data_IF_939446199472
#
_entry.id   IF_939446199472
#
_cell.length_a   1.000
_cell.length_b   1.000
_cell.length_c   1.000
_cell.angle_alpha   90.00
_cell.angle_beta   90.00
_cell.angle_gamma   90.00
#
_symmetry.space_group_name_H-M   'P 1'
#
loop_
_entity.id
_entity.type
_entity.pdbx_description
1 polymer ?
#
# COMPACT_ATOMS: atom_id res chain seq x y z
N UNK A 1 11.41 -13.48 -4.73
CA UNK A 1 10.64 -14.40 -4.33
C UNK A 1 9.59 -14.05 -4.76
N UNK A 2 8.78 -14.60 -5.55
CA UNK A 2 6.90 -14.87 -5.71
C UNK A 2 6.34 -14.83 -4.43
N UNK A 3 5.20 -13.92 -3.98
CA UNK A 3 4.77 -14.46 -3.01
C UNK A 3 3.32 -14.37 -3.36
N UNK A 4 2.33 -15.45 -3.50
CA UNK A 4 1.12 -15.30 -4.12
C UNK A 4 0.26 -14.58 -2.68
N UNK A 5 -0.16 -13.84 -3.06
CA UNK A 5 -0.83 -12.75 -1.75
C UNK A 5 -2.48 -11.94 -2.71
N UNK A 6 -2.74 -11.74 -1.81
CA UNK A 6 -4.31 -11.16 -1.85
C UNK A 6 -4.71 -10.12 -0.99
N UNK A 7 -6.01 -9.61 -0.86
CA UNK A 7 -6.25 -8.81 -0.44
C UNK A 7 -6.93 -9.64 0.73
N UNK A 8 -7.25 -8.74 2.15
CA UNK A 8 -7.93 -9.56 3.06
C UNK A 8 -8.66 -8.70 3.93
N UNK A 9 -8.47 -7.51 4.61
CA UNK A 9 -8.79 -6.76 5.63
C UNK A 9 -8.79 -5.77 5.35
N UNK A 10 -10.49 -5.02 5.73
CA UNK A 10 -10.55 -3.56 5.72
C UNK A 10 -10.67 -3.10 6.53
N UNK A 11 -10.30 -1.74 6.96
CA UNK A 11 -10.31 -1.19 7.87
C UNK A 11 -10.89 0.43 7.40
N UNK A 12 -12.59 0.69 7.59
CA UNK A 12 -12.82 2.35 7.01
C UNK A 12 -12.09 2.92 8.14
N UNK A 13 -11.85 4.13 7.52
CA UNK A 13 -11.26 5.11 9.06
C UNK A 13 -12.32 6.35 8.79
N UNK A 14 -12.03 6.96 10.47
CA UNK A 14 -13.15 8.13 10.59
C UNK A 14 -12.04 8.96 10.12
N UNK A 15 -12.78 10.46 9.77
CA UNK A 15 -12.10 11.34 9.00
C UNK A 15 -11.11 12.56 10.04
N UNK A 16 -11.26 12.08 11.49
CA UNK A 16 -9.98 12.53 13.14
C UNK A 16 -8.42 12.13 12.44
N UNK A 17 -7.97 13.12 12.76
CA UNK A 17 -6.37 13.08 11.89
C UNK A 17 -5.47 12.47 12.57
N UNK A 18 -6.51 11.05 14.12
CA UNK A 18 -5.60 9.92 14.11
C UNK A 18 -6.21 8.91 13.40
N UNK A 19 -5.19 8.76 12.64
CA UNK A 19 -4.61 7.14 11.72
C UNK A 19 -5.59 5.52 12.34
N UNK A 20 -5.56 5.57 13.83
CA UNK A 20 -6.12 4.62 14.45
C UNK A 20 -7.67 4.59 14.77
N UNK A 21 -8.80 5.82 14.58
CA UNK A 21 -9.78 5.89 14.82
C UNK A 21 -10.77 5.12 13.16
N UNK A 22 -10.97 4.11 13.73
CA UNK A 22 -11.76 3.12 13.14
C UNK A 22 -13.52 2.80 13.42
N UNK A 23 -13.97 3.35 12.16
CA UNK A 23 -15.90 3.22 12.70
C UNK A 23 -16.01 1.44 11.93
N UNK A 24 -16.05 0.71 13.23
CA UNK A 24 -16.59 -0.59 12.65
C UNK A 24 -18.10 -0.95 11.64
N UNK A 25 -17.59 -1.91 10.50
CA UNK A 25 -18.73 -2.32 9.82
C UNK A 25 -19.51 -2.80 11.33
N UNK A 26 -21.33 -2.66 10.88
CA UNK A 26 -22.05 -3.49 11.10
C UNK A 26 -21.11 -5.41 11.77
N UNK A 27 -21.94 -5.94 12.91
CA UNK A 27 -21.65 -7.02 13.79
C UNK A 27 -21.74 -7.99 12.47
N UNK A 28 -22.29 -7.97 11.00
CA UNK A 28 -21.77 -8.90 9.99
C UNK A 28 -20.96 -8.69 8.98
N UNK A 29 -19.82 -7.61 9.33
CA UNK A 29 -19.08 -7.68 8.21
C UNK A 29 -19.25 -7.26 6.90
N UNK A 30 -19.92 -7.01 6.56
CA UNK A 30 -21.13 -6.58 5.53
C UNK A 30 -20.23 -5.73 4.53
N UNK A 31 -19.59 -4.71 4.78
CA UNK A 31 -18.65 -3.91 3.72
C UNK A 31 -17.19 -5.35 3.27
N UNK A 32 -16.92 -6.29 3.78
CA UNK A 32 -16.86 -7.17 3.10
C UNK A 32 -17.39 -8.20 2.61
N UNK A 33 -18.48 -8.35 2.07
CA UNK A 33 -18.99 -9.24 1.40
C UNK A 33 -19.47 -8.24 0.38
N UNK A 34 -20.31 -9.02 -0.65
CA UNK A 34 -21.01 -8.78 -1.86
C UNK A 34 -22.12 -8.14 -1.57
N UNK A 35 -22.72 -8.25 -0.45
CA UNK A 35 -23.96 -7.75 0.09
C UNK A 35 -23.59 -6.10 1.09
N UNK A 36 -22.79 -5.62 0.76
CA UNK A 36 -23.24 -3.88 1.10
C UNK A 36 -24.68 -3.09 1.21
N UNK A 37 -24.79 -3.19 2.34
CA UNK A 37 -26.40 -2.44 2.17
C UNK A 37 -26.21 -0.60 2.50
N UNK A 38 -25.01 -0.38 2.96
CA UNK A 38 -25.23 1.10 2.65
C UNK A 38 -25.45 1.33 4.52
N UNK A 39 -26.14 0.78 4.98
CA UNK A 39 -26.54 1.31 6.11
C UNK A 39 -25.47 1.24 6.94
N UNK A 40 -24.74 0.22 7.69
CA UNK A 40 -23.53 0.77 8.03
C UNK A 40 -22.75 1.45 8.29
N UNK A 41 -22.68 2.40 6.56
CA UNK A 41 -21.45 3.13 6.43
C UNK A 41 -22.72 4.39 6.21
N UNK A 42 -23.73 4.58 6.73
CA UNK A 42 -24.39 6.13 6.79
C UNK A 42 -23.99 6.39 5.83
N UNK A 43 -24.33 5.95 4.56
CA UNK A 43 -24.13 6.66 3.27
C UNK A 43 -22.80 7.22 2.75
N UNK A 44 -21.60 7.03 3.35
CA UNK A 44 -20.34 7.49 3.19
C UNK A 44 -19.48 6.78 2.45
N UNK A 45 -18.69 7.28 1.87
CA UNK A 45 -17.94 6.48 0.72
C UNK A 45 -16.85 5.58 1.33
N UNK A 46 -17.08 4.65 0.36
CA UNK A 46 -15.77 3.47 1.33
C UNK A 46 -15.15 2.87 0.71
N UNK A 47 -14.45 1.54 1.08
CA UNK A 47 -14.02 0.55 -0.28
C UNK A 47 -14.36 -1.04 0.04
N UNK A 48 -14.26 -1.41 -0.55
CA UNK A 48 -14.95 -2.85 -1.13
C UNK A 48 -13.44 -3.86 -1.82
N UNK A 49 -13.50 -4.74 -1.27
CA UNK A 49 -12.14 -5.84 -1.98
C UNK A 49 -13.42 -6.40 -3.42
N UNK A 50 -13.11 -6.51 -4.41
CA UNK A 50 -14.04 -7.03 -5.62
C UNK A 50 -13.24 -8.67 -5.56
N UNK A 51 -12.13 -8.66 -5.41
CA UNK A 51 -11.38 -9.92 -5.77
C UNK A 51 -10.27 -9.81 -5.13
N UNK A 52 -9.10 -10.39 -5.43
CA UNK A 52 -8.54 -11.16 -4.52
C UNK A 52 -7.21 -9.85 -5.03
N UNK A 53 -7.53 -9.14 -5.97
CA UNK A 53 -6.24 -8.47 -6.46
C UNK A 53 -6.81 -7.21 -6.75
N UNK A 54 -8.20 -6.73 -6.85
CA UNK A 54 -9.05 -5.81 -6.88
C UNK A 54 -9.72 -4.85 -6.00
N UNK A 55 -9.61 -3.44 -5.54
CA UNK A 55 -10.28 -2.94 -4.69
C UNK A 55 -10.58 -1.97 -5.35
N UNK A 56 -12.24 -2.01 -4.94
CA UNK A 56 -13.17 -0.89 -5.64
C UNK A 56 -13.62 0.73 -4.68
N UNK A 57 -13.65 1.28 -4.78
CA UNK A 57 -13.67 2.66 -4.00
C UNK A 57 -15.24 3.33 -4.39
N UNK A 58 -16.15 2.85 -3.44
CA UNK A 58 -17.82 3.24 -3.32
C UNK A 58 -17.65 4.46 -2.85
N UNK A 59 -18.48 5.63 -4.05
CA UNK A 59 -18.28 7.07 -3.65
C UNK A 59 -19.40 7.21 -2.44
N UNK A 60 -19.23 8.49 -1.85
CA UNK A 60 -20.32 8.63 -0.43
C UNK A 60 -21.76 9.42 -1.68
N UNK A 61 -23.25 8.89 -1.31
CA UNK A 61 -24.69 9.29 -1.70
C UNK A 61 -24.54 10.96 -1.59
N UNK A 62 -25.00 11.32 -2.67
CA UNK A 62 -25.00 12.72 -3.03
C UNK A 62 -26.11 13.47 -2.11
N UNK A 63 -26.00 14.48 -1.41
CA UNK A 63 -26.63 15.02 0.24
C UNK A 63 -27.07 13.90 1.47
N UNK A 64 -26.20 12.75 1.50
CA UNK A 64 -26.24 11.96 2.30
C UNK A 64 -24.72 12.37 3.31
N UNK A 65 -23.70 11.20 2.71
CA UNK A 65 -22.78 11.15 3.66
C UNK A 65 -21.72 11.85 3.20
N UNK A 66 -20.41 11.49 3.77
CA UNK A 66 -18.64 12.07 3.10
C UNK A 66 -18.24 11.26 2.46
N UNK A 67 -17.11 11.49 1.71
CA UNK A 67 -15.94 10.29 0.85
C UNK A 67 -15.30 10.47 1.99
N UNK A 68 -14.97 9.10 3.05
CA UNK A 68 -13.79 8.98 3.91
C UNK A 68 -13.11 7.67 3.35
N UNK A 69 -11.51 7.24 3.90
CA UNK A 69 -11.21 6.51 3.40
C UNK A 69 -11.10 5.55 4.01
N UNK A 70 -10.68 4.59 3.41
CA UNK A 70 -10.68 2.73 3.84
C UNK A 70 -8.95 2.32 3.75
N UNK A 71 -8.16 1.82 4.58
CA UNK A 71 -7.26 0.45 4.33
C UNK A 71 -7.76 -0.90 4.28
N UNK A 72 -6.98 -0.97 3.60
CA UNK A 72 -7.28 -2.50 2.95
C UNK A 72 -5.67 -3.13 3.13
N UNK A 73 -5.35 -4.14 3.91
CA UNK A 73 -4.04 -5.11 4.36
C UNK A 73 -4.54 -6.69 3.23
N UNK A 74 -3.25 -6.71 3.34
CA UNK A 74 -2.87 -7.89 2.35
C UNK A 74 -3.09 -9.30 3.77
N UNK A 75 -3.40 -10.24 2.90
CA UNK A 75 -3.27 -11.86 3.89
C UNK A 75 -1.47 -11.87 4.69
N UNK A 76 -0.59 -12.44 2.94
CA UNK A 76 0.47 -12.64 3.38
C UNK A 76 1.34 -11.71 3.95
N UNK A 77 2.49 -12.10 4.87
CA UNK A 77 3.50 -11.09 4.97
C UNK A 77 4.63 -11.25 4.08
N UNK A 78 5.09 -10.44 3.99
CA UNK A 78 6.99 -10.20 3.43
C UNK A 78 8.05 -11.04 4.50
N UNK A 79 8.07 -12.11 4.40
CA UNK A 79 9.12 -12.21 5.61
C UNK A 79 9.95 -12.72 5.07
N UNK A 80 11.10 -12.59 6.20
CA UNK A 80 12.82 -12.64 6.12
C UNK A 80 13.32 -13.68 5.52
N UNK A 81 13.62 -14.34 4.37
CA UNK A 81 14.49 -15.58 4.34
C UNK A 81 15.27 -15.96 4.82
N UNK A 82 15.16 -17.55 5.62
CA UNK A 82 16.07 -18.50 6.69
C UNK A 82 16.74 -18.44 5.36
N UNK A 83 18.62 -18.42 5.64
CA UNK A 83 19.75 -18.57 5.35
C UNK A 83 19.79 -18.23 3.67
N UNK A 84 19.52 -16.93 3.70
CA UNK A 84 19.77 -16.36 2.21
C UNK A 84 20.93 -15.66 2.11
N UNK A 85 21.68 -16.44 0.93
CA UNK A 85 22.86 -15.78 0.47
C UNK A 85 23.59 -14.55 -0.29
N UNK A 86 21.55 -14.61 -0.83
CA UNK A 86 21.76 -12.85 -1.54
C UNK A 86 20.61 -11.91 -1.27
N UNK A 87 20.58 -10.78 -1.73
CA UNK A 87 19.54 -10.50 -1.44
C UNK A 87 18.07 -10.72 -2.05
N UNK A 88 17.38 -10.61 -1.31
CA UNK A 88 16.16 -10.79 -1.35
C UNK A 88 14.89 -10.15 -1.27
N UNK A 89 14.06 -9.67 -2.64
CA UNK A 89 13.15 -8.40 -3.21
C UNK A 89 12.09 -9.30 -3.56
N UNK A 90 11.09 -8.22 -2.33
CA UNK A 90 9.34 -8.59 -2.21
C UNK A 90 9.43 -7.29 -3.06
N UNK A 91 8.09 -7.01 -4.01
CA UNK A 91 7.50 -5.77 -4.43
C UNK A 91 6.10 -6.23 -4.93
N UNK A 92 5.28 -5.39 -5.20
CA UNK A 92 3.58 -5.45 -5.26
C UNK A 92 3.88 -3.79 -6.26
N UNK A 93 2.53 -3.69 -7.27
CA UNK A 93 2.26 -2.68 -7.40
C UNK A 93 0.63 -2.46 -7.36
N UNK A 94 0.26 -1.24 -7.34
CA UNK A 94 -1.31 -0.78 -7.81
C UNK A 94 -1.27 -0.06 -8.82
N UNK A 95 -1.69 -0.08 -9.95
CA UNK A 95 -2.96 0.43 -10.85
C UNK A 95 -3.60 1.43 -10.38
N UNK A 96 -3.84 2.60 -9.84
CA UNK A 96 -5.04 3.52 -9.56
C UNK A 96 -5.29 4.19 -10.68
N UNK A 97 -7.26 4.03 -10.40
CA UNK A 97 -8.02 4.65 -11.33
C UNK A 97 -8.77 5.56 -10.35
N UNK A 98 -9.02 6.53 -10.70
CA UNK A 98 -9.76 7.65 -10.28
C UNK A 98 -11.47 7.09 -10.52
N UNK A 99 -11.97 6.98 -9.66
CA UNK A 99 -13.43 6.76 -8.90
C UNK A 99 -13.85 8.29 -9.78
N UNK A 100 -15.55 8.02 -10.18
CA UNK A 100 -15.87 9.35 -10.54
C UNK A 100 -15.79 10.45 -8.84
N UNK A 101 -15.22 11.27 -8.83
CA UNK A 101 -14.82 11.85 -7.59
C UNK A 101 -15.29 13.47 -7.47
N UNK A 102 -15.92 13.71 -7.08
CA UNK A 102 -16.79 15.48 -6.95
C UNK A 102 -15.63 16.30 -6.99
N UNK A 103 -14.53 15.91 -5.70
CA UNK A 103 -13.12 16.61 -5.54
C UNK A 103 -12.14 15.60 -5.71
N UNK A 104 -11.82 16.00 -6.96
CA UNK A 104 -10.40 15.37 -6.98
C UNK A 104 -8.88 16.12 -6.20
N UNK A 105 -9.05 17.40 -5.30
CA UNK A 105 -8.34 17.87 -4.56
C UNK A 105 -8.42 16.84 -3.49
N UNK A 106 -9.31 16.10 -2.70
CA UNK A 106 -9.36 15.12 -1.54
C UNK A 106 -8.95 13.93 -1.65
N UNK A 107 -8.84 13.56 -3.33
CA UNK A 107 -8.55 11.93 -3.53
C UNK A 107 -7.00 11.83 -3.16
N UNK A 108 -7.40 10.71 -2.67
CA UNK A 108 -5.41 9.87 -2.74
C UNK A 108 -5.39 8.52 -2.58
N UNK A 109 -4.25 7.86 -3.30
CA UNK A 109 -3.49 6.57 -2.79
C UNK A 109 -2.59 6.60 -1.11
N UNK A 110 -2.42 5.80 -0.53
CA UNK A 110 -1.15 5.64 0.01
C UNK A 110 -0.90 4.05 0.01
N UNK A 111 0.26 4.05 -0.46
CA UNK A 111 0.86 2.42 -0.51
C UNK A 111 1.95 2.04 0.39
N UNK A 112 2.46 1.05 0.93
CA UNK A 112 2.64 0.79 1.78
C UNK A 112 3.11 -0.59 2.53
N UNK A 113 3.91 -0.69 3.52
CA UNK A 113 4.41 -2.19 4.26
C UNK A 113 4.10 -1.80 5.94
N UNK A 114 2.98 -2.60 6.66
CA UNK A 114 2.87 -2.48 8.32
C UNK A 114 2.91 -3.68 8.84
N UNK A 115 3.68 -4.11 9.82
CA UNK A 115 3.35 -4.61 10.90
C UNK A 115 1.79 -4.85 11.90
N UNK A 116 0.99 -4.01 11.57
CA UNK A 116 -0.42 -3.84 12.25
C UNK A 116 0.08 -2.40 13.29
N UNK A 117 1.50 -2.00 13.84
CA UNK A 117 1.20 -1.23 14.58
C UNK A 117 2.29 0.18 14.03
N UNK A 118 3.39 -0.34 12.65
CA UNK A 118 3.88 0.68 12.48
C UNK A 118 3.95 0.59 10.85
N UNK A 119 4.39 1.58 10.10
CA UNK A 119 3.81 1.49 8.36
C UNK A 119 5.70 2.50 8.36
N UNK A 120 5.35 1.96 7.15
CA UNK A 120 6.46 2.70 6.38
C UNK A 120 5.54 2.70 4.93
N UNK A 121 5.10 4.22 4.48
CA UNK A 121 4.25 4.39 3.03
C UNK A 121 4.76 5.85 2.65
N UNK A 122 3.81 5.86 1.36
CA UNK A 122 4.12 6.97 0.42
C UNK A 122 2.70 7.28 -0.03
N UNK A 123 2.33 8.50 0.37
CA UNK A 123 1.41 9.45 0.36
C UNK A 123 1.30 10.33 -0.79
N UNK A 124 0.53 9.51 -2.38
CA UNK A 124 0.67 10.45 -3.62
C UNK A 124 0.11 11.60 -3.92
N UNK A 125 -0.72 12.32 -2.95
CA UNK A 125 -1.45 13.62 -3.01
C UNK A 125 -0.76 14.61 -2.22
N UNK A 126 0.57 14.17 -1.70
CA UNK A 126 1.34 15.08 -0.80
C UNK A 126 2.59 15.10 -1.33
N UNK A 127 3.05 13.95 -2.19
CA UNK A 127 3.91 13.62 -2.46
C UNK A 127 5.20 13.11 -1.23
N UNK A 128 4.65 12.26 -0.41
CA UNK A 128 5.51 12.28 0.94
C UNK A 128 5.61 11.04 1.13
N UNK A 129 7.09 10.68 1.20
CA UNK A 129 7.22 9.50 1.84
C UNK A 129 7.42 9.48 3.38
N UNK A 130 6.58 8.62 4.46
CA UNK A 130 6.64 8.49 5.80
C UNK A 130 7.49 7.06 6.50
N UNK A 131 8.32 7.23 7.44
CA UNK A 131 9.00 6.28 7.97
C UNK A 131 8.11 5.77 9.13
N UNK A 132 8.64 4.68 9.84
CA UNK A 132 7.91 4.00 10.91
C UNK A 132 8.13 5.06 12.05
N UNK A 133 8.65 6.29 11.88
CA UNK A 133 8.60 6.80 12.81
C UNK A 133 7.57 8.23 12.84
N UNK A 134 7.02 8.02 11.16
CA UNK A 134 6.23 9.21 10.92
C UNK A 134 7.15 10.77 10.65
N UNK A 135 7.92 10.76 10.70
CA UNK A 135 9.36 11.23 9.62
C UNK A 135 9.27 11.78 8.06
N UNK A 136 8.75 12.89 7.76
CA UNK A 136 8.32 12.99 6.18
C UNK A 136 9.34 13.45 5.42
N UNK A 137 9.06 12.70 4.34
CA UNK A 137 10.61 12.60 3.05
C UNK A 137 9.52 13.29 1.85
N UNK A 138 10.13 14.68 1.17
CA UNK A 138 8.98 15.57 0.35
C UNK A 138 9.73 14.78 -1.12
N UNK A 139 9.07 14.22 -1.94
CA UNK A 139 9.52 13.39 -3.23
C UNK A 139 9.11 14.14 -4.81
N UNK A 140 9.93 14.26 -5.71
CA UNK A 140 9.19 14.62 -6.86
C UNK A 140 8.78 13.47 -7.71
N UNK A 141 7.52 13.70 -8.14
CA UNK A 141 6.54 12.85 -8.91
C UNK A 141 6.29 13.53 -10.63
N UNK A 142 6.41 12.59 -11.20
CA UNK A 142 6.22 12.63 -12.77
C UNK A 142 4.51 12.51 -12.73
N UNK A 143 3.87 13.71 -13.21
CA UNK A 143 2.29 13.87 -13.44
C UNK A 143 2.37 13.04 -14.60
N UNK A 144 1.15 11.96 -14.69
CA UNK A 144 0.44 11.04 -15.03
C UNK A 144 -1.35 10.77 -15.15
N UNK A 145 -1.78 10.34 -16.39
CA UNK A 145 -3.35 10.42 -16.17
C UNK A 145 -3.80 9.16 -15.39
N UNK A 146 -2.47 7.88 -15.23
CA UNK A 146 -3.25 6.56 -14.81
C UNK A 146 -1.95 5.88 -14.35
N UNK A 147 -1.40 6.38 -13.21
CA UNK A 147 -0.61 6.41 -12.19
C UNK A 147 -0.12 4.71 -11.74
N UNK A 148 0.74 4.04 -12.22
CA UNK A 148 1.56 2.88 -11.13
C UNK A 148 2.19 3.02 -9.96
N UNK A 149 1.76 3.10 -9.22
CA UNK A 149 2.90 3.07 -7.56
C UNK A 149 2.73 1.60 -6.91
N UNK A 150 4.44 1.75 -6.71
CA UNK A 150 5.26 0.31 -6.42
C UNK A 150 5.29 0.56 -4.76
N UNK A 151 5.81 -0.73 -4.02
CA UNK A 151 6.40 -0.66 -2.62
C UNK A 151 7.17 -2.07 -3.31
N UNK A 152 8.62 -1.83 -2.78
CA UNK A 152 9.50 -2.89 -2.53
C UNK A 152 10.05 -3.34 -1.37
N UNK A 153 10.80 -3.72 -0.51
CA UNK A 153 11.27 -4.33 0.02
C UNK A 153 11.98 -5.11 0.34
N UNK A 154 13.45 -5.10 0.62
CA UNK A 154 14.67 -5.34 0.33
C UNK A 154 15.18 -6.14 1.72
N UNK A 155 15.72 -7.46 1.79
CA UNK A 155 16.44 -8.24 2.75
C UNK A 155 17.96 -8.26 2.65
N UNK A 156 18.51 -7.80 2.93
CA UNK A 156 19.91 -8.04 3.05
C UNK A 156 20.39 -9.67 3.17
N UNK A 157 21.60 -10.22 2.61
CA UNK A 157 22.25 -11.37 2.96
C UNK A 157 22.41 -11.82 4.41
N UNK A 158 21.95 -12.60 5.18
CA UNK A 158 21.81 -13.49 6.04
C UNK A 158 23.50 -13.74 6.76
N UNK A 159 24.89 -13.78 5.83
CA UNK A 159 26.43 -14.41 6.04
C UNK A 159 26.97 -13.21 6.11
N UNK A 160 26.74 -12.18 5.78
CA UNK A 160 27.77 -11.02 5.81
C UNK A 160 28.35 -10.52 7.34
N UNK A 161 29.70 -10.03 7.37
CA UNK A 161 29.92 -9.57 8.37
C UNK A 161 29.55 -8.03 8.79
N UNK A 162 29.02 -7.67 7.60
CA UNK A 162 28.68 -6.15 7.90
C UNK A 162 27.08 -6.00 7.92
N UNK A 163 26.53 -5.35 9.21
CA UNK A 163 25.45 -5.46 9.58
C UNK A 163 24.44 -4.45 8.52
N UNK A 164 24.07 -5.14 7.66
CA UNK A 164 23.29 -4.49 6.32
C UNK A 164 21.56 -4.51 7.16
N UNK A 165 20.83 -3.29 6.85
CA UNK A 165 19.68 -3.42 7.61
C UNK A 165 18.72 -3.46 6.38
N UNK A 166 17.68 -4.27 6.22
CA UNK A 166 16.60 -4.69 5.53
C UNK A 166 15.95 -2.72 4.87
N UNK A 167 15.24 -2.31 3.61
CA UNK A 167 15.19 -1.39 3.06
C UNK A 167 13.97 -1.39 2.31
N UNK A 168 12.90 -0.47 2.39
CA UNK A 168 11.98 -0.30 2.01
C UNK A 168 12.17 1.05 0.45
N UNK A 169 11.68 0.74 -0.64
CA UNK A 169 11.48 1.98 -1.54
C UNK A 169 10.39 2.15 -2.33
N UNK A 170 10.00 3.38 -2.89
CA UNK A 170 8.67 3.48 -3.82
C UNK A 170 9.25 3.67 -5.15
N UNK A 171 8.31 3.45 -6.08
CA UNK A 171 8.27 3.54 -7.52
C UNK A 171 6.99 4.15 -7.93
N UNK A 172 6.88 4.72 -8.79
CA UNK A 172 6.11 5.35 -10.03
C UNK A 172 6.55 5.09 -11.55
N UNK A 173 5.38 4.41 -11.99
CA UNK A 173 5.55 4.43 -13.23
C UNK A 173 6.64 3.45 -13.86
N UNK A 174 6.91 2.62 -12.99
CA UNK A 174 8.65 1.57 -13.32
C UNK A 174 9.90 2.68 -13.59
N UNK A 175 9.69 3.60 -12.25
CA UNK A 175 10.69 3.92 -11.50
C UNK A 175 10.94 4.57 -10.08
N UNK A 176 11.66 4.43 -9.43
CA UNK A 176 12.16 4.77 -8.34
C UNK A 176 11.91 5.94 -8.26
N UNK A 177 11.05 6.59 -7.26
CA UNK A 177 11.26 7.99 -6.53
C UNK A 177 11.77 8.05 -5.27
N UNK A 178 12.25 9.13 -4.98
CA UNK A 178 13.44 9.32 -3.78
C UNK A 178 14.07 8.07 -3.24
N UNK A 179 14.37 8.89 -2.06
CA UNK A 179 15.42 7.55 -1.47
C UNK A 179 14.78 6.83 -1.05
N UNK A 180 15.45 4.99 -0.64
CA UNK A 180 15.22 4.39 0.41
C UNK A 180 14.92 4.84 1.65
N UNK A 181 14.05 3.93 2.57
CA UNK A 181 13.83 3.97 4.25
C UNK A 181 15.08 2.87 4.31
N UNK A 182 15.56 3.02 5.54
CA UNK A 182 16.27 1.90 6.04
C UNK A 182 15.52 1.67 7.26
N UNK A 183 15.43 0.30 7.79
CA UNK A 183 14.27 -0.03 8.64
C UNK A 183 15.52 -0.54 9.77
N UNK A 184 15.92 0.56 10.46
CA UNK A 184 17.06 0.28 11.23
C UNK A 184 16.64 0.13 13.06
N UNK A 185 15.71 0.18 13.12
CA UNK A 185 15.15 -1.17 14.52
C UNK A 185 14.68 -2.51 14.22
N UNK A 186 14.84 -3.18 15.64
CA UNK A 186 13.74 -4.54 15.77
C UNK A 186 12.64 -4.43 14.99
N UNK A 187 12.41 -4.07 14.13
CA UNK A 187 11.27 -4.38 13.17
C UNK A 187 11.32 -6.18 13.58
N UNK A 188 9.90 -6.53 14.32
CA UNK A 188 9.49 -7.74 14.30
C UNK A 188 9.10 -7.83 12.79
N UNK A 189 10.16 -8.80 11.80
CA UNK A 189 9.64 -8.45 10.12
C UNK A 189 8.92 -9.49 9.71
N UNK A 190 7.43 -8.94 10.74
CA UNK A 190 6.33 -8.84 9.75
C UNK A 190 5.36 -8.18 8.84
N UNK A 191 6.16 -7.67 7.91
CA UNK A 191 5.33 -7.10 7.22
C UNK A 191 4.23 -7.19 6.14
N UNK A 192 3.47 -6.31 6.35
CA UNK A 192 2.18 -6.74 5.06
C UNK A 192 2.50 -5.36 4.24
N UNK A 193 1.84 -5.87 3.06
CA UNK A 193 1.43 -4.72 1.82
C UNK A 193 0.15 -4.20 2.35
N UNK A 194 0.05 -2.93 2.29
CA UNK A 194 -1.21 -2.53 2.64
C UNK A 194 -1.54 -1.04 1.80
N UNK A 195 -2.62 -0.55 1.45
CA UNK A 195 -3.18 0.76 0.66
C UNK A 195 -4.05 1.25 1.56
N UNK A 196 -4.05 2.95 1.70
CA UNK A 196 -5.23 3.24 1.88
C UNK A 196 -5.86 4.18 1.01
N UNK A 197 -7.59 3.84 0.73
CA UNK A 197 -7.88 4.75 -0.59
C UNK A 197 -8.52 5.46 -0.48
N UNK A 198 -8.72 6.86 -0.81
CA UNK A 198 -10.29 7.73 -0.80
C UNK A 198 -10.56 7.81 -2.67
N UNK A 199 -11.60 7.58 -3.00
CA UNK A 199 -11.60 8.14 -4.53
C UNK A 199 -10.83 7.69 -5.27
N UNK A 200 -10.43 6.58 -4.75
CA UNK A 200 -9.19 5.79 -5.68
C UNK A 200 -9.96 4.20 -5.84
N UNK A 201 -10.11 3.52 -6.85
CA UNK A 201 -10.16 2.39 -6.99
C UNK A 201 -8.43 1.72 -7.73
N UNK A 202 -8.36 0.48 -7.05
CA UNK A 202 -7.10 -0.18 -7.59
C UNK A 202 -7.24 -1.52 -7.91
N UNK A 203 -6.16 -2.00 -9.34
CA UNK A 203 -5.64 -3.12 -9.57
C UNK A 203 -4.27 -3.50 -9.01
N UNK A 204 -4.32 -4.56 -8.11
CA UNK A 204 -2.92 -4.62 -8.02
C UNK A 204 -2.33 -5.67 -8.53
N UNK A 205 -0.85 -5.86 -8.65
CA UNK A 205 -0.34 -7.00 -8.98
C UNK A 205 0.95 -7.20 -7.75
N UNK A 206 0.54 -8.04 -7.19
CA UNK A 206 1.79 -9.12 -6.42
C UNK A 206 2.76 -9.96 -7.05
N UNK A 207 2.82 -9.85 -8.51
CA UNK A 207 3.19 -10.69 -9.08
C UNK A 207 3.25 -12.60 -8.97
N UNK A 208 1.99 -12.48 -9.49
CA UNK A 208 1.59 -14.16 -9.25
C UNK A 208 1.58 -14.55 -10.43
N UNK A 209 1.79 -13.84 -11.69
CA UNK A 209 1.93 -14.22 -12.97
C UNK A 209 2.46 -13.07 -13.91
N UNK A 210 3.84 -12.47 -13.63
CA UNK A 210 4.71 -11.88 -14.35
C UNK A 210 4.58 -11.84 -15.92
N UNK A 211 4.63 -13.00 -16.43
CA UNK A 211 4.70 -13.57 -18.12
C UNK A 211 3.07 -12.78 -18.43
N UNK A 212 1.91 -12.66 -18.00
CA UNK A 212 0.55 -12.11 -18.57
C UNK A 212 0.72 -10.86 -18.00
N UNK A 213 1.46 -10.25 -16.79
CA UNK A 213 0.99 -9.83 -15.58
C UNK A 213 2.28 -8.76 -15.71
N UNK A 214 3.32 -8.10 -16.03
CA UNK A 214 4.65 -7.76 -15.91
C UNK A 214 4.44 -6.29 -14.76
N UNK A 215 5.55 -6.67 -14.20
CA UNK A 215 5.80 -5.27 -13.28
C UNK A 215 5.83 -4.35 -14.27
N UNK A 216 5.27 -2.71 -13.99
CA UNK A 216 6.20 -1.36 -14.17
C UNK A 216 7.43 -0.92 -14.28
N UNK A 217 7.58 -1.57 -13.22
CA UNK A 217 9.28 -1.91 -12.51
C UNK A 217 10.02 -2.99 -12.67
N UNK A 218 11.15 -3.03 -13.44
CA UNK A 218 12.08 -4.15 -13.55
C UNK A 218 12.84 -4.53 -11.98
N UNK A 219 12.05 -5.19 -11.31
CA UNK A 219 12.85 -5.99 -10.27
C UNK A 219 14.18 -6.87 -10.53
N UNK A 220 14.31 -7.37 -11.90
CA UNK A 220 15.25 -8.39 -12.36
C UNK A 220 16.55 -6.80 -12.07
N UNK A 221 16.25 -5.71 -12.69
CA UNK A 221 17.49 -4.68 -12.88
C UNK A 221 17.27 -3.98 -11.30
N UNK A 222 16.86 -4.12 -10.50
CA UNK A 222 17.11 -3.31 -9.26
C UNK A 222 18.28 -3.68 -8.64
N UNK A 223 19.15 -2.32 -8.60
CA UNK A 223 20.79 -2.12 -7.80
C UNK A 223 20.07 -2.07 -6.51
N UNK A 224 21.08 -2.67 -5.63
CA UNK A 224 21.30 -2.90 -4.33
C UNK A 224 21.53 -1.12 -4.18
N UNK A 225 20.67 -0.57 -2.93
CA UNK A 225 20.90 0.73 -2.84
C UNK A 225 21.69 1.20 -1.75
N UNK A 226 22.40 2.37 -1.77
CA UNK A 226 23.43 3.01 -1.04
C UNK A 226 22.86 4.09 -0.43
N UNK A 227 21.97 5.01 -0.71
CA UNK A 227 21.17 5.77 -0.14
C UNK A 227 19.70 6.07 0.37
N UNK A 228 19.93 6.12 1.67
CA UNK A 228 18.62 6.42 2.13
C UNK A 228 18.08 7.55 2.90
N UNK A 229 17.19 7.36 3.40
CA UNK A 229 16.50 8.61 4.18
C UNK A 229 16.94 8.62 5.88
#
# INVERSE_FOLDING_TARGET
MQIKNKWKEIFNLNDTSNDNDFYNCCEKKCINTNKVTGNCVKQNGFVNITSDINIRYINSVSGGGHDKSGRVIAENKFEKPQNCINYSLFYFEIKCQITEARNLSQSFAIIGLTDGKKRVRFITNKSLIKNEKDEEFTVTLSRGSADVYGCGLVYPPNNRMSEEFPYIFFTQNGKQIGKAVHLKENFDLVLKPFVTLKCFSVDTNFGQDLKAKPFSYDITRHFILNEFY
#
